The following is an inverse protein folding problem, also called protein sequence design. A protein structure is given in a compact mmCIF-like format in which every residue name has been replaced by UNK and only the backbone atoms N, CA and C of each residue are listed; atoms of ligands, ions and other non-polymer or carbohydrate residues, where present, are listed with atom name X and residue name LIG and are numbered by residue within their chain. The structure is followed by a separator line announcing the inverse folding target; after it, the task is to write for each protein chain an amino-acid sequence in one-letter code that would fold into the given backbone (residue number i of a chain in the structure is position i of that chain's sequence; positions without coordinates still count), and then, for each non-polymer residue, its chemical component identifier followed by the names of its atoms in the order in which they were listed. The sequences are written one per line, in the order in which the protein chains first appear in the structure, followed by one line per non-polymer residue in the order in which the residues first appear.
data_IF_133817449157
#
_entry.id   IF_133817449157
#
_cell.length_a   1.000
_cell.length_b   1.000
_cell.length_c   1.000
_cell.angle_alpha   90.00
_cell.angle_beta   90.00
_cell.angle_gamma   90.00
#
_symmetry.space_group_name_H-M   'P 1'
#
loop_
_entity.id
_entity.type
_entity.pdbx_description
1 polymer ?
#
# COMPACT_ATOMS: atom_id res chain seq x y z
N UNK A 1 -1.93 12.73 -11.60
CA UNK A 1 -2.38 11.62 -11.74
C UNK A 1 -1.16 10.85 -10.76
N UNK A 2 -1.53 9.99 -10.04
CA UNK A 2 -1.17 8.63 -9.35
C UNK A 2 -0.81 7.52 -10.15
N UNK A 3 0.19 7.57 -10.25
CA UNK A 3 1.06 6.35 -11.25
C UNK A 3 0.19 4.63 -10.34
N UNK A 4 -0.04 4.64 -9.53
CA UNK A 4 -0.27 3.45 -8.63
C UNK A 4 -1.57 3.63 -8.56
N UNK A 5 -2.65 4.70 -8.69
CA UNK A 5 -4.11 4.47 -8.60
C UNK A 5 -4.75 3.20 -9.20
N UNK A 6 -5.84 2.77 -7.96
CA UNK A 6 -6.30 1.37 -9.20
C UNK A 6 -5.52 0.14 -9.35
N UNK A 7 -4.37 0.23 -9.26
CA UNK A 7 -3.45 -1.55 -8.87
C UNK A 7 -3.61 -2.11 -8.03
N UNK A 8 -3.77 -3.07 -8.49
CA UNK A 8 -3.29 -4.14 -7.06
C UNK A 8 -1.76 -4.23 -6.84
N UNK A 9 -1.52 -4.32 -5.52
CA UNK A 9 -0.20 -3.79 -4.90
C UNK A 9 0.16 -5.19 -3.60
N UNK A 10 1.15 -5.37 -4.10
CA UNK A 10 1.70 -6.20 -2.50
C UNK A 10 2.78 -5.32 -1.82
N UNK A 11 2.55 -4.71 -0.47
CA UNK A 11 3.20 -3.83 0.09
C UNK A 11 4.06 -4.54 1.08
N UNK A 12 5.25 -4.93 1.22
CA UNK A 12 6.20 -5.58 2.30
C UNK A 12 6.46 -4.54 3.08
N UNK A 13 6.22 -4.10 4.22
CA UNK A 13 7.33 -3.30 5.27
C UNK A 13 7.54 -3.96 6.22
N UNK A 14 8.95 -3.41 6.40
CA UNK A 14 9.42 -3.63 8.04
C UNK A 14 9.83 -2.81 8.60
N UNK A 15 8.41 -3.08 10.04
CA UNK A 15 8.33 -2.35 10.97
C UNK A 15 8.86 -2.99 12.27
N UNK A 16 9.87 -2.57 12.89
CA UNK A 16 9.84 -3.03 14.23
C UNK A 16 11.04 -4.56 14.33
N UNK A 17 11.42 -4.74 13.62
CA UNK A 17 12.21 -5.90 13.04
C UNK A 17 11.22 -6.65 12.57
N UNK A 18 9.79 -6.65 12.43
CA UNK A 18 8.68 -7.57 11.84
C UNK A 18 8.41 -7.33 10.46
N UNK A 19 8.66 -8.02 9.31
CA UNK A 19 7.98 -8.32 7.93
C UNK A 19 6.40 -7.93 7.96
N UNK A 20 5.88 -7.20 7.69
CA UNK A 20 4.58 -7.05 8.00
C UNK A 20 3.84 -6.97 6.03
N UNK A 21 3.48 -7.73 5.69
CA UNK A 21 3.01 -7.85 4.18
C UNK A 21 1.32 -7.41 3.93
N UNK A 22 1.20 -7.02 2.89
CA UNK A 22 0.00 -5.78 2.81
C UNK A 22 -0.30 -6.63 1.55
N UNK A 23 -1.79 -6.64 1.07
CA UNK A 23 -2.50 -7.13 -0.29
C UNK A 23 -3.43 -6.09 -0.44
N UNK A 24 -3.42 -5.58 -1.40
CA UNK A 24 -5.00 -4.33 -1.59
C UNK A 24 -4.69 -3.86 -2.81
N UNK A 25 -5.97 -2.93 -2.78
CA UNK A 25 -5.62 -1.80 -4.42
C UNK A 25 -5.53 -0.72 -3.95
N UNK A 26 -4.48 0.10 -4.56
CA UNK A 26 -3.93 1.70 -4.18
C UNK A 26 -4.73 2.17 -4.21
N UNK A 27 -5.75 3.41 -3.74
CA UNK A 27 -6.00 4.39 -3.56
C UNK A 27 -5.79 5.44 -4.13
N UNK A 28 -4.42 5.57 -4.12
CA UNK A 28 -3.63 6.50 -4.47
C UNK A 28 -2.53 7.52 -3.30
N UNK A 29 -1.97 7.93 -3.11
CA UNK A 29 -1.09 8.99 -2.37
C UNK A 29 -1.97 9.74 -1.88
N UNK A 30 -1.77 10.47 -0.84
CA UNK A 30 -2.43 11.14 0.40
C UNK A 30 -1.92 12.30 -0.02
N UNK A 31 -2.30 13.54 0.67
CA UNK A 31 -1.35 15.12 0.79
C UNK A 31 -0.34 14.93 1.87
N UNK A 32 0.50 13.97 2.12
CA UNK A 32 1.78 13.79 3.05
C UNK A 32 2.53 12.86 2.70
N UNK A 33 2.15 12.62 0.95
CA UNK A 33 2.62 10.94 0.61
C UNK A 33 2.76 9.83 0.91
N UNK A 34 1.92 9.72 1.74
CA UNK A 34 1.63 8.52 1.95
C UNK A 34 0.32 7.38 1.12
N UNK A 35 1.30 6.40 0.96
CA UNK A 35 0.33 5.03 -0.09
C UNK A 35 -1.26 5.25 0.59
N UNK A 36 -1.78 5.28 0.24
CA UNK A 36 -3.98 4.87 0.84
C UNK A 36 -3.72 3.17 0.08
N UNK A 37 -3.74 2.38 0.69
CA UNK A 37 -4.03 1.01 0.41
C UNK A 37 -5.02 0.41 1.02
N UNK A 38 -6.35 0.14 0.00
CA UNK A 38 -7.43 -0.34 0.60
C UNK A 38 -6.66 -2.09 0.59
N UNK A 39 -7.30 -2.10 1.62
CA UNK A 39 -6.91 -4.30 1.48
C UNK A 39 -7.93 -5.04 1.29
N UNK A 40 -8.08 -6.29 1.08
CA UNK A 40 -9.02 -6.90 0.67
C UNK A 40 -9.87 -7.40 1.61
N UNK A 41 -9.50 -6.98 2.80
CA UNK A 41 -10.66 -6.81 4.18
C UNK A 41 -11.71 -5.66 4.05
N UNK A 42 -11.22 -4.62 3.25
CA UNK A 42 -11.92 -3.64 3.03
C UNK A 42 -11.36 -2.52 3.89
N UNK A 43 -10.64 -2.69 4.61
CA UNK A 43 -9.69 -1.79 5.23
C UNK A 43 -8.42 -1.40 4.11
N UNK A 44 -8.93 0.29 4.59
CA UNK A 44 -7.89 1.28 4.34
C UNK A 44 -6.74 1.39 5.01
N UNK A 45 -5.53 1.19 4.78
CA UNK A 45 -4.14 1.48 5.46
C UNK A 45 -3.41 2.48 4.93
N UNK A 46 -2.70 3.34 5.66
CA UNK A 46 -2.16 4.07 5.42
C UNK A 46 -0.34 3.91 5.42
N UNK A 47 0.04 3.76 4.30
CA UNK A 47 1.38 3.15 4.14
C UNK A 47 2.59 4.47 4.29
N UNK A 48 3.44 4.59 5.07
CA UNK A 48 4.46 5.67 5.27
C UNK A 48 5.65 5.33 4.33
N UNK A 49 6.01 3.62 4.28
CA UNK A 49 7.58 3.05 3.84
C UNK A 49 6.93 1.89 3.45
N UNK A 50 7.54 0.89 2.72
CA UNK A 50 7.87 -0.32 2.08
C UNK A 50 8.20 -0.30 0.70
N UNK A 51 8.02 -1.56 0.70
CA UNK A 51 9.00 -2.19 -0.83
C UNK A 51 7.18 -2.48 -1.60
N UNK A 52 7.35 -1.84 -2.70
CA UNK A 52 5.66 -1.98 -3.38
C UNK A 52 5.98 -2.74 -4.58
N UNK A 53 5.46 -4.29 -4.55
CA UNK A 53 5.24 -4.90 -5.82
C UNK A 53 3.94 -4.78 -6.71
N UNK A 54 3.41 -4.48 -7.12
CA UNK A 54 2.77 -4.40 -8.57
C UNK A 54 2.09 -5.87 -8.82
N UNK A 55 1.32 -6.54 -8.35
CA UNK A 55 0.42 -7.87 -8.71
C UNK A 55 -0.54 -7.53 -9.68
N UNK A 56 -0.54 -8.82 -10.35
CA UNK A 56 -1.67 -8.94 -11.54
C UNK A 56 -2.89 -9.65 -10.63
#
# INVERSE_FOLDING_TARGET
MDALAGLRLRVTQDYNNEKKVMTGVACGVDTHGCLQLQQDNGKISTLFTGRIDVIY
#
